data_IF_606572917954
#
_entry.id   IF_606572917954
#
_cell.length_a   1.000
_cell.length_b   1.000
_cell.length_c   1.000
_cell.angle_alpha   90.00
_cell.angle_beta   90.00
_cell.angle_gamma   90.00
#
_symmetry.space_group_name_H-M   'P 1'
#
loop_
_entity.id
_entity.type
_entity.pdbx_description
1 polymer ?
#
# COMPACT_ATOMS: atom_id res chain seq x y z
N UNK A 1 17.75 -33.88 -3.77
CA UNK A 1 18.17 -32.39 -3.96
C UNK A 1 19.11 -32.23 -3.18
N UNK A 2 20.55 -31.50 -3.42
CA UNK A 2 21.13 -30.70 -2.55
C UNK A 2 20.21 -29.19 -1.82
N UNK A 3 20.08 -29.68 -0.63
CA UNK A 3 20.17 -28.35 0.00
C UNK A 3 20.67 -27.35 -0.66
N UNK A 4 20.50 -25.78 -0.79
CA UNK A 4 21.69 -25.01 -0.67
C UNK A 4 21.76 -24.64 0.24
N UNK A 5 23.04 -24.03 0.62
CA UNK A 5 23.29 -23.75 2.01
C UNK A 5 23.05 -22.31 2.29
N UNK A 6 22.28 -21.59 1.62
CA UNK A 6 22.13 -20.25 1.63
C UNK A 6 21.96 -19.72 0.32
N UNK A 7 20.77 -18.51 0.22
CA UNK A 7 20.82 -17.35 -0.91
C UNK A 7 20.77 -15.89 -0.83
N UNK A 8 21.52 -15.48 -1.33
CA UNK A 8 21.33 -13.81 -1.38
C UNK A 8 21.10 -13.36 -2.77
N UNK A 9 19.85 -12.83 -2.99
CA UNK A 9 20.12 -11.69 -4.28
C UNK A 9 20.05 -10.04 -4.05
N UNK A 10 21.34 -9.73 -4.48
CA UNK A 10 21.85 -9.31 -4.69
C UNK A 10 20.93 -7.87 -5.69
N UNK A 11 21.56 -6.71 -5.68
CA UNK A 11 20.94 -5.78 -6.07
C UNK A 11 19.58 -4.89 -5.84
N UNK A 12 18.91 -5.69 -4.80
CA UNK A 12 17.80 -4.94 -4.17
C UNK A 12 17.95 -3.80 -3.67
N UNK A 13 17.69 -3.18 -3.69
CA UNK A 13 17.52 -1.78 -3.02
C UNK A 13 15.97 -1.17 -2.30
N UNK A 14 15.41 -1.38 -1.55
CA UNK A 14 14.27 -1.31 -0.86
C UNK A 14 14.53 -0.05 -0.23
N UNK A 15 13.90 1.32 -0.40
CA UNK A 15 14.05 2.81 0.05
C UNK A 15 11.98 2.77 0.18
N UNK A 16 12.33 3.33 1.82
CA UNK A 16 10.87 3.28 2.04
C UNK A 16 10.40 5.20 1.62
N UNK A 17 9.48 5.74 0.97
CA UNK A 17 9.42 6.92 0.26
C UNK A 17 8.10 7.24 -0.01
N UNK A 18 7.09 5.88 0.16
CA UNK A 18 5.76 6.62 -0.21
C UNK A 18 4.51 5.84 0.83
N UNK A 19 4.67 4.42 0.13
CA UNK A 19 4.04 3.23 1.48
C UNK A 19 4.91 2.37 1.19
N UNK A 20 5.01 1.83 2.38
CA UNK A 20 6.29 0.47 2.53
C UNK A 20 5.96 -0.35 1.83
N UNK A 21 4.77 -0.61 1.57
CA UNK A 21 4.15 -2.09 0.67
C UNK A 21 4.33 -1.74 -0.90
N UNK A 22 4.24 -0.72 -1.16
CA UNK A 22 4.43 -0.08 -2.85
C UNK A 22 6.11 -0.01 -2.77
N UNK A 23 6.76 0.30 -2.00
CA UNK A 23 8.01 0.65 -2.02
C UNK A 23 8.66 -0.91 -2.21
N UNK A 24 8.59 -1.73 -0.98
CA UNK A 24 8.97 -3.47 -1.35
C UNK A 24 8.20 -4.35 -2.64
N UNK A 25 7.27 -3.97 -2.94
CA UNK A 25 7.04 -4.64 -4.27
C UNK A 25 8.03 -3.62 -5.35
N UNK A 26 7.89 -2.37 -5.63
CA UNK A 26 8.85 -1.74 -6.58
C UNK A 26 9.93 -2.52 -6.50
N UNK A 27 10.86 -2.89 -5.46
CA UNK A 27 12.10 -3.25 -5.51
C UNK A 27 11.88 -4.86 -5.43
N UNK A 28 10.97 -5.17 -5.18
CA UNK A 28 11.02 -6.80 -5.65
C UNK A 28 11.12 -7.07 -7.39
N UNK A 29 9.78 -6.37 -8.01
CA UNK A 29 9.42 -6.11 -9.06
C UNK A 29 10.71 -5.83 -10.14
N UNK A 30 11.37 -5.08 -9.75
CA UNK A 30 12.64 -4.01 -10.73
C UNK A 30 13.43 -5.00 -10.46
N UNK A 31 14.23 -5.44 -9.28
CA UNK A 31 15.20 -6.31 -9.03
C UNK A 31 15.06 -7.71 -10.08
N UNK A 32 13.50 -8.51 -9.74
CA UNK A 32 13.32 -9.62 -11.14
C UNK A 32 13.10 -8.91 -12.44
N UNK A 33 12.67 -8.07 -12.98
CA UNK A 33 12.92 -7.79 -14.19
C UNK A 33 12.10 -7.92 -14.57
N UNK A 34 10.41 -7.73 -13.77
CA UNK A 34 9.24 -7.98 -13.86
C UNK A 34 8.53 -6.43 -13.83
N UNK A 35 8.88 -5.37 -13.60
CA UNK A 35 8.12 -4.01 -13.47
C UNK A 35 9.76 -3.12 -14.55
N UNK A 36 9.10 -2.53 -15.22
CA UNK A 36 9.88 -1.45 -15.75
C UNK A 36 9.14 0.06 -15.47
N UNK A 37 9.93 1.01 -15.53
CA UNK A 37 9.39 2.57 -14.96
C UNK A 37 9.25 3.02 -13.65
N UNK A 38 9.22 3.97 -13.35
CA UNK A 38 9.02 4.79 -12.16
C UNK A 38 7.96 4.23 -11.01
N UNK A 39 8.40 4.19 -9.57
CA UNK A 39 7.64 3.99 -8.66
C UNK A 39 5.76 5.06 -8.71
N UNK A 40 5.88 6.00 -9.09
CA UNK A 40 4.55 5.86 -8.81
C UNK A 40 3.73 5.20 -10.22
N UNK A 41 4.26 4.86 -11.22
CA UNK A 41 3.66 4.24 -12.52
C UNK A 41 3.28 2.62 -11.92
N UNK A 42 3.71 2.34 -10.77
CA UNK A 42 3.64 1.28 -10.27
C UNK A 42 2.62 1.25 -9.33
N UNK A 43 2.89 2.56 -8.24
CA UNK A 43 1.55 2.79 -7.53
C UNK A 43 0.80 3.05 -8.03
N UNK A 44 0.39 3.78 -8.95
CA UNK A 44 -0.90 4.22 -9.85
C UNK A 44 -1.52 3.07 -10.30
N UNK A 45 -0.60 2.06 -11.29
CA UNK A 45 -1.59 0.70 -12.15
C UNK A 45 -1.93 -0.47 -11.27
N UNK A 46 -1.23 -0.24 -9.80
CA UNK A 46 -1.48 -1.44 -8.95
C UNK A 46 -2.83 -1.01 -7.97
N UNK A 47 -2.89 0.55 -8.19
CA UNK A 47 -4.35 1.49 -7.18
C UNK A 47 -4.19 1.42 -5.76
N UNK A 48 -2.44 1.33 -4.98
CA UNK A 48 -1.98 1.28 -3.73
C UNK A 48 -1.82 2.55 -3.19
N UNK A 49 -1.90 3.76 -4.88
CA UNK A 49 -1.60 5.35 -4.48
C UNK A 49 -3.15 5.77 -3.90
N UNK A 50 -4.20 5.46 -4.51
CA UNK A 50 -5.60 5.73 -3.87
C UNK A 50 -5.83 5.15 -2.16
N UNK A 51 -5.24 4.27 -2.01
CA UNK A 51 -5.35 3.53 -0.68
C UNK A 51 -4.94 4.78 0.14
N UNK A 52 -6.05 4.80 1.25
CA UNK A 52 -5.92 5.89 2.07
C UNK A 52 -7.23 5.33 3.58
N UNK A 53 -6.16 5.19 4.54
CA UNK A 53 -6.67 4.64 6.00
C UNK A 53 -6.07 5.31 7.33
N UNK A 54 -7.06 5.77 8.07
CA UNK A 54 -7.11 6.59 9.15
C UNK A 54 -7.20 5.88 10.64
N UNK A 55 -6.74 5.75 11.92
CA UNK A 55 -7.73 5.36 13.24
C UNK A 55 -7.67 6.90 13.42
N UNK A 56 -8.83 6.66 14.27
CA UNK A 56 -9.65 7.93 15.19
C UNK A 56 -8.59 8.49 16.03
N UNK A 57 -7.33 8.16 16.39
CA UNK A 57 -6.30 9.20 17.14
C UNK A 57 -5.12 8.84 16.56
N UNK A 58 -4.98 9.13 14.99
CA UNK A 58 -3.79 9.01 14.05
C UNK A 58 -2.54 7.92 14.45
N UNK A 59 -2.95 7.14 14.64
CA UNK A 59 -1.96 6.43 15.22
C UNK A 59 -0.68 6.13 13.65
N UNK A 60 0.54 5.88 13.75
CA UNK A 60 1.18 5.95 12.90
C UNK A 60 1.12 4.27 11.66
N UNK A 61 0.53 3.48 12.23
CA UNK A 61 -0.03 2.25 11.86
C UNK A 61 -1.21 2.30 10.88
N UNK A 62 -1.14 3.19 10.86
CA UNK A 62 -2.82 3.79 9.57
C UNK A 62 -2.41 3.47 8.40
N UNK A 63 -1.24 3.73 8.35
CA UNK A 63 -0.62 3.87 6.27
C UNK A 63 -0.80 2.05 6.20
N UNK A 64 -0.46 1.55 6.83
CA UNK A 64 -0.63 0.20 6.40
C UNK A 64 -1.88 -0.64 6.84
N UNK A 65 -2.97 -0.06 7.80
CA UNK A 65 -4.06 -0.51 7.55
C UNK A 65 -4.69 -0.41 7.29
N UNK A 66 -5.25 -0.68 5.84
CA UNK A 66 -6.48 -0.26 4.98
C UNK A 66 -7.01 -1.59 4.48
N UNK A 67 -7.37 -2.55 5.64
CA UNK A 67 -7.60 -4.02 5.44
C UNK A 67 -6.88 -5.19 5.56
N UNK A 68 -7.18 -6.65 4.83
CA UNK A 68 -7.06 -7.68 4.90
C UNK A 68 -5.80 -7.20 3.75
N UNK A 69 -4.70 -7.58 4.22
CA UNK A 69 -3.78 -7.23 3.17
C UNK A 69 -3.74 -8.37 1.99
N UNK A 70 -3.80 -9.52 2.06
CA UNK A 70 -4.41 -10.72 0.82
C UNK A 70 -5.66 -10.29 0.68
N UNK A 71 -6.10 -9.49 0.44
CA UNK A 71 -7.24 -9.37 -0.19
C UNK A 71 -7.41 -7.63 -1.10
N UNK A 72 -6.50 -6.81 -0.06
CA UNK A 72 -6.30 -5.59 -0.87
C UNK A 72 -5.16 -5.87 -2.05
N UNK A 73 -4.52 -6.87 -1.36
CA UNK A 73 -2.81 -6.50 -2.49
C UNK A 73 -3.23 -7.34 -3.81
N UNK A 74 -4.16 -8.72 -3.66
CA UNK A 74 -4.43 -9.59 -4.47
C UNK A 74 -4.65 -8.62 -6.06
N UNK A 75 -5.60 -7.68 -5.97
CA UNK A 75 -6.08 -7.07 -7.34
C UNK A 75 -5.35 -6.07 -7.58
N UNK A 76 -4.46 -5.55 -6.59
CA UNK A 76 -3.09 -4.40 -6.81
C UNK A 76 -2.17 -5.31 -7.73
N UNK A 77 -1.73 -6.61 -7.31
CA UNK A 77 -0.96 -7.20 -7.88
C UNK A 77 -1.38 -8.06 -9.63
N UNK A 78 -2.88 -8.36 -9.44
CA UNK A 78 -3.36 -9.04 -10.41
C UNK A 78 -3.41 -8.15 -11.62
N UNK A 79 -3.59 -6.36 -11.00
CA UNK A 79 -3.28 -5.66 -12.52
C UNK A 79 -1.79 -4.96 -13.16
N UNK A 80 -1.04 -5.72 -12.08
CA UNK A 80 -0.15 -5.68 -12.57
C UNK A 80 0.55 -6.91 -13.63
N UNK A 81 -0.33 -7.51 -13.68
CA UNK A 81 -0.37 -8.70 -14.63
C UNK A 81 0.90 -9.90 -13.41
N UNK A 82 0.97 -10.00 -12.57
CA UNK A 82 1.93 -10.86 -11.51
C UNK A 82 1.68 -11.90 -11.25
N UNK A 83 1.75 -12.99 -11.26
CA UNK A 83 0.99 -14.21 -10.21
C UNK A 83 1.94 -13.36 -8.48
N UNK A 84 0.84 -14.20 -7.94
CA UNK A 84 0.97 -13.73 -6.22
C UNK A 84 0.76 -15.05 -5.77
N UNK A 85 1.29 -15.35 -4.81
CA UNK A 85 0.58 -16.15 -3.54
C UNK A 85 0.61 -15.29 -2.32
N UNK A 86 0.70 -15.64 -0.93
CA UNK A 86 1.06 -14.81 0.05
C UNK A 86 0.37 -15.78 1.75
N UNK A 87 1.04 -15.98 2.22
CA UNK A 87 0.85 -16.66 3.90
C UNK A 87 0.53 -15.42 4.84
N UNK A 88 0.21 -15.87 6.05
CA UNK A 88 -0.12 -14.49 6.89
C UNK A 88 -1.05 -15.49 7.92
N UNK A 89 -1.82 -14.64 8.78
CA UNK A 89 -2.41 -14.96 9.82
C UNK A 89 -2.49 -14.61 11.21
N UNK A 90 -2.87 -14.66 12.16
CA UNK A 90 -2.75 -14.59 13.98
C UNK A 90 -2.15 -15.16 14.05
N UNK A 91 -1.16 -15.01 15.20
CA UNK A 91 0.22 -15.67 15.40
C UNK A 91 -0.21 -16.27 16.87
N UNK A 92 -1.17 -15.93 17.00
CA UNK A 92 -2.37 -16.97 18.63
C UNK A 92 -2.54 -18.53 18.05
N UNK A 93 -3.25 -18.35 16.72
CA UNK A 93 -4.04 -19.55 16.66
C UNK A 93 -2.66 -20.52 16.74
N UNK A 94 -3.46 -22.04 17.06
CA UNK A 94 -3.23 -23.48 17.42
C UNK A 94 -2.40 -23.84 16.27
N UNK A 95 -2.59 -23.68 15.41
CA UNK A 95 -1.78 -24.17 14.02
C UNK A 95 -0.54 -22.95 13.25
N UNK A 96 -0.21 -22.36 14.22
CA UNK A 96 0.35 -21.07 13.60
C UNK A 96 2.13 -21.47 13.62
N UNK A 97 2.69 -22.75 14.53
CA UNK A 97 3.84 -23.12 13.90
C UNK A 97 3.72 -23.85 12.33
N UNK A 98 3.11 -24.58 12.12
CA UNK A 98 2.76 -25.22 11.12
C UNK A 98 2.76 -24.41 9.83
N UNK A 99 2.03 -23.53 9.49
CA UNK A 99 1.80 -22.81 8.65
C UNK A 99 2.93 -21.42 8.54
N UNK A 100 3.54 -21.14 9.71
CA UNK A 100 4.41 -20.49 10.03
C UNK A 100 6.23 -21.30 9.04
N UNK A 101 6.16 -22.38 9.26
CA UNK A 101 7.81 -23.55 8.68
C UNK A 101 6.58 -24.11 7.11
N UNK A 102 5.25 -23.72 6.73
CA UNK A 102 5.22 -23.94 5.11
C UNK A 102 5.67 -22.41 4.77
N UNK A 103 5.25 -21.33 4.96
CA UNK A 103 5.88 -20.14 4.85
C UNK A 103 7.21 -19.68 4.76
N UNK A 104 7.78 -20.35 6.00
CA UNK A 104 9.00 -20.07 5.53
C UNK A 104 9.92 -21.36 4.72
N UNK A 105 9.28 -22.01 4.33
CA UNK A 105 9.70 -22.58 3.13
C UNK A 105 9.52 -22.39 1.39
N UNK A 106 8.26 -21.83 1.54
CA UNK A 106 7.47 -20.90 0.62
C UNK A 106 8.61 -19.57 0.13
N UNK A 107 8.92 -18.90 1.51
CA UNK A 107 9.89 -17.86 0.96
C UNK A 107 11.44 -18.52 0.38
N UNK A 108 11.88 -19.31 1.03
CA UNK A 108 12.85 -20.31 0.56
C UNK A 108 13.02 -20.51 -0.82
N UNK A 109 12.25 -21.08 -1.29
CA UNK A 109 11.76 -21.46 -2.99
C UNK A 109 11.32 -20.18 -3.57
N UNK A 110 11.12 -19.20 -2.80
CA UNK A 110 11.18 -18.02 -4.28
C UNK A 110 12.62 -17.80 -4.58
N UNK A 111 12.80 -17.41 -3.00
CA UNK A 111 14.65 -16.69 -2.97
C UNK A 111 15.46 -17.70 -4.12
N UNK A 112 15.57 -19.39 -4.21
CA UNK A 112 15.85 -19.99 -5.20
C UNK A 112 15.63 -19.89 -6.54
N UNK A 113 14.41 -19.06 -6.77
CA UNK A 113 14.26 -19.16 -8.25
C UNK A 113 14.50 -17.46 -8.76
N UNK A 114 15.69 -16.54 -7.62
CA UNK A 114 15.81 -15.64 -7.80
C UNK A 114 14.68 -14.36 -7.63
N UNK A 115 13.57 -14.98 -6.68
CA UNK A 115 12.45 -13.82 -6.31
C UNK A 115 12.33 -13.42 -4.86
N UNK A 116 12.72 -12.48 -4.28
CA UNK A 116 12.65 -12.02 -3.21
C UNK A 116 11.03 -11.71 -2.93
N UNK A 117 10.97 -11.40 -1.55
CA UNK A 117 9.47 -11.74 -0.82
C UNK A 117 8.93 -10.45 0.32
N UNK A 118 7.76 -9.90 -0.46
CA UNK A 118 7.62 -8.68 0.81
C UNK A 118 6.92 -9.65 1.82
N UNK A 119 7.56 -8.35 3.71
CA UNK A 119 7.02 -8.83 4.31
C UNK A 119 6.77 -8.25 5.35
N UNK A 120 5.57 -8.16 6.25
CA UNK A 120 5.71 -7.41 7.04
C UNK A 120 6.24 -7.72 8.47
N UNK A 121 6.60 -6.38 8.82
CA UNK A 121 7.26 -5.70 10.34
C UNK A 121 7.46 -4.97 10.82
N UNK A 122 6.16 -4.32 11.61
CA UNK A 122 5.66 -3.26 11.44
C UNK A 122 5.85 -2.48 10.24
N UNK A 123 5.54 -2.39 9.34
CA UNK A 123 5.54 -1.82 8.53
C UNK A 123 6.35 -3.10 7.38
N UNK A 124 6.16 -2.80 5.88
CA UNK A 124 6.51 -3.78 5.28
C UNK A 124 8.25 -3.99 4.67
N UNK A 125 9.07 -4.45 4.33
CA UNK A 125 10.29 -5.04 3.86
C UNK A 125 10.33 -5.90 2.68
N UNK A 126 11.70 -6.23 2.87
CA UNK A 126 12.34 -7.30 1.42
C UNK A 126 13.04 -8.59 2.15
N UNK A 127 12.05 -9.52 2.08
CA UNK A 127 13.29 -10.62 2.12
C UNK A 127 13.99 -11.00 0.94
N UNK A 128 15.27 -10.62 1.19
CA UNK A 128 16.14 -11.13 -0.11
C UNK A 128 17.12 -12.45 -0.10
N UNK A 129 17.12 -12.70 1.06
CA UNK A 129 18.38 -14.41 1.00
C UNK A 129 17.42 -14.84 2.29
N UNK A 130 18.39 -15.54 2.12
CA UNK A 130 18.64 -16.77 3.91
C UNK A 130 19.43 -17.24 4.14
N UNK A 131 20.02 -17.51 5.28
CA UNK A 131 20.98 -18.97 5.47
C UNK A 131 20.58 -19.65 6.26
N UNK A 132 20.67 -21.04 5.69
CA UNK A 132 20.06 -22.35 6.42
C UNK A 132 20.98 -22.64 7.16
N UNK A 133 22.17 -22.74 8.01
CA UNK A 133 23.41 -23.06 9.10
C UNK A 133 23.14 -22.13 10.18
N UNK A 134 22.67 -20.38 10.04
CA UNK A 134 22.30 -20.24 10.97
C UNK A 134 20.77 -19.69 11.30
N UNK A 135 19.70 -19.99 10.18
CA UNK A 135 18.34 -20.17 9.61
C UNK A 135 18.10 -18.62 10.56
N UNK A 136 18.40 -18.35 9.53
CA UNK A 136 17.99 -16.68 9.62
C UNK A 136 17.35 -16.34 8.14
N UNK A 137 16.50 -15.20 8.02
CA UNK A 137 16.03 -14.29 6.76
C UNK A 137 16.97 -12.91 6.70
N UNK A 138 17.34 -12.48 6.09
CA UNK A 138 18.15 -11.52 5.10
C UNK A 138 17.43 -10.60 4.47
N UNK A 139 16.90 -9.49 5.53
CA UNK A 139 15.71 -8.64 5.55
C UNK A 139 16.24 -6.97 5.53
N UNK A 140 15.61 -6.21 4.55
CA UNK A 140 15.61 -4.66 3.98
C UNK A 140 14.13 -4.19 4.40
N UNK A 141 14.43 -2.93 5.50
CA UNK A 141 13.09 -2.41 5.81
C UNK A 141 12.82 -1.06 5.16
N UNK A 142 13.82 -0.77 4.48
CA UNK A 142 13.76 0.59 3.65
C UNK A 142 14.18 2.12 4.60
N UNK A 143 14.24 1.49 5.85
CA UNK A 143 15.32 2.81 6.87
C UNK A 143 16.75 2.60 7.04
N UNK A 144 17.12 1.99 6.13
CA UNK A 144 18.47 2.21 6.00
C UNK A 144 19.10 1.10 4.78
N UNK A 145 20.37 1.06 4.27
CA UNK A 145 20.95 0.16 3.60
C UNK A 145 21.41 -1.14 4.20
N UNK A 146 20.86 -0.97 5.39
CA UNK A 146 21.62 -2.21 6.08
C UNK A 146 20.42 -3.27 6.53
N UNK A 147 21.32 -4.69 5.77
CA UNK A 147 20.57 -5.86 6.36
C UNK A 147 20.20 -6.30 7.42
N UNK A 148 19.17 -6.38 7.79
CA UNK A 148 18.75 -7.09 9.51
C UNK A 148 18.39 -8.44 9.27
N UNK A 149 18.97 -9.25 10.01
CA UNK A 149 18.33 -10.45 10.45
C UNK A 149 17.01 -11.46 11.39
N UNK A 150 16.29 -12.23 10.41
CA UNK A 150 14.75 -12.87 11.19
C UNK A 150 15.51 -14.02 11.18
N UNK A 151 15.69 -14.83 12.51
CA UNK A 151 15.74 -15.92 12.81
C UNK A 151 14.10 -16.31 12.09
N UNK A 152 13.90 -18.23 11.11
CA UNK A 152 13.26 -18.79 11.31
C UNK A 152 12.30 -18.77 12.61
N UNK A 153 12.39 -19.05 13.43
CA UNK A 153 11.80 -19.02 14.50
C UNK A 153 10.91 -18.00 15.19
N UNK A 154 11.22 -17.07 14.39
CA UNK A 154 10.64 -15.23 14.66
C UNK A 154 9.95 -15.74 13.74
N UNK A 155 9.96 -16.02 12.87
CA UNK A 155 9.62 -15.63 11.40
C UNK A 155 7.56 -15.14 11.81
N UNK A 156 7.03 -13.96 10.97
CA UNK A 156 5.90 -13.10 11.79
C UNK A 156 5.63 -13.19 12.79
N UNK A 157 6.41 -13.51 14.00
CA UNK A 157 6.61 -13.15 15.21
C UNK A 157 6.70 -11.63 15.25
N UNK A 158 5.67 -10.46 15.88
CA UNK A 158 6.26 -9.26 16.33
C UNK A 158 4.97 -8.75 16.71
N UNK A 159 5.11 -7.37 17.78
CA UNK A 159 3.71 -6.75 19.03
C UNK A 159 2.69 -6.73 18.76
N UNK A 160 2.38 -7.16 17.32
CA UNK A 160 0.89 -7.48 16.88
C UNK A 160 0.66 -9.07 16.61
N UNK A 161 -0.93 -9.27 17.03
CA UNK A 161 -1.07 -10.74 16.87
C UNK A 161 -1.40 -11.49 15.30
N UNK A 162 -0.49 -10.44 14.40
CA UNK A 162 -0.81 -10.81 13.22
C UNK A 162 0.13 -10.69 11.90
N UNK A 163 0.82 -11.35 10.98
CA UNK A 163 1.71 -11.41 10.29
C UNK A 163 1.46 -11.55 8.83
N UNK A 164 2.21 -11.11 7.38
CA UNK A 164 2.34 -11.24 6.63
C UNK A 164 3.12 -11.34 5.96
N UNK A 165 3.22 -12.22 4.77
CA UNK A 165 4.61 -12.70 3.87
C UNK A 165 3.81 -13.14 2.53
N UNK A 166 4.28 -11.91 1.36
CA UNK A 166 4.01 -12.28 0.12
C UNK A 166 5.11 -12.28 -1.17
N UNK A 167 4.76 -13.40 -2.00
CA UNK A 167 5.65 -14.00 -2.76
C UNK A 167 5.15 -13.90 -3.86
N UNK A 168 5.71 -13.86 -5.12
CA UNK A 168 5.66 -13.54 -6.61
C UNK A 168 6.48 -14.55 -7.38
N UNK A 169 5.50 -14.74 -9.05
CA UNK A 169 5.59 -16.08 -9.70
C UNK A 169 6.08 -14.97 -11.09
N UNK A 170 5.45 -15.91 -12.32
CA UNK A 170 5.41 -14.83 -13.32
C UNK A 170 4.63 -14.10 -14.01
N UNK A 171 5.20 -13.01 -14.74
CA UNK A 171 4.15 -12.02 -15.41
C UNK A 171 3.61 -12.41 -16.60
N UNK A 172 2.17 -12.05 -16.78
CA UNK A 172 1.31 -11.44 -17.72
C UNK A 172 1.64 -10.42 -18.20
N UNK A 173 1.62 -9.48 -19.72
CA UNK A 173 1.62 -8.64 -20.14
C UNK A 173 -0.16 -8.09 -20.01
N UNK A 174 -0.44 -7.06 -19.42
CA UNK A 174 -1.79 -6.24 -19.47
C UNK A 174 -1.73 -5.41 -20.20
N UNK A 175 -2.39 -4.91 -21.54
CA UNK A 175 -2.55 -3.72 -22.08
C UNK A 175 -3.10 -2.80 -20.90
N UNK A 176 -1.73 -1.40 -21.48
CA UNK A 176 -1.83 -0.35 -20.86
C UNK A 176 -3.31 0.19 -20.36
N UNK A 177 -4.07 0.43 -21.40
CA UNK A 177 -5.78 0.84 -21.33
C UNK A 177 -6.23 0.24 -20.45
N UNK A 178 -6.06 -1.46 -19.77
CA UNK A 178 -7.26 -2.26 -19.38
C UNK A 178 -6.42 -2.56 -17.71
N UNK A 179 -4.97 -2.58 -17.79
CA UNK A 179 -4.23 -1.24 -16.35
C UNK A 179 -4.79 -0.23 -15.84
N UNK A 180 -4.97 0.41 -16.32
CA UNK A 180 -5.24 2.15 -16.35
C UNK A 180 -6.72 2.10 -15.68
N UNK A 181 -7.45 1.57 -16.91
CA UNK A 181 -9.23 1.12 -15.88
C UNK A 181 -9.76 0.56 -15.21
N UNK A 182 -8.75 -0.48 -14.63
CA UNK A 182 -9.41 -1.31 -13.34
C UNK A 182 -8.27 -0.53 -12.26
N UNK A 183 -6.73 0.20 -12.33
CA UNK A 183 -6.69 0.94 -11.43
C UNK A 183 -7.76 2.41 -11.10
N UNK A 184 -8.80 2.55 -11.92
CA UNK A 184 -9.75 3.38 -11.32
C UNK A 184 -10.48 2.56 -10.29
N UNK A 185 -10.81 1.84 -10.95
CA UNK A 185 -12.27 1.05 -10.70
C UNK A 185 -11.28 0.48 -8.58
N UNK A 186 -10.57 0.58 -9.17
CA UNK A 186 -9.56 -0.21 -7.77
C UNK A 186 -9.60 0.97 -6.32
N UNK A 187 -9.40 2.26 -7.18
CA UNK A 187 -9.71 3.71 -6.43
C UNK A 187 -11.15 3.73 -6.09
N UNK A 188 -12.15 3.46 -7.16
CA UNK A 188 -13.38 3.83 -6.40
C UNK A 188 -13.48 2.78 -5.32
N UNK A 189 -13.42 1.55 -5.61
CA UNK A 189 -13.79 0.72 -4.60
C UNK A 189 -13.10 1.33 -2.86
N UNK A 190 -11.83 1.42 -3.09
CA UNK A 190 -11.36 1.98 -1.57
C UNK A 190 -11.81 3.12 -0.88
N UNK A 191 -12.10 4.38 -2.48
CA UNK A 191 -13.06 5.62 -1.79
C UNK A 191 -14.46 5.22 -1.02
N UNK A 192 -15.37 4.25 -1.56
CA UNK A 192 -16.87 3.78 -1.49
C UNK A 192 -16.58 2.98 0.17
N UNK A 193 -15.63 2.57 0.54
CA UNK A 193 -15.87 1.29 1.30
C UNK A 193 -15.28 2.01 2.62
N UNK A 194 -16.33 2.52 3.49
CA UNK A 194 -15.62 3.07 4.99
C UNK A 194 -14.88 2.62 5.74
N UNK A 195 -15.15 1.54 5.75
CA UNK A 195 -14.13 0.26 6.85
C UNK A 195 -14.07 -1.07 6.45
N UNK A 196 -12.57 -1.02 6.42
CA UNK A 196 -11.49 -2.33 5.22
C UNK A 196 -11.42 -3.39 6.64
N UNK A 197 -11.37 -3.20 7.76
CA UNK A 197 -11.01 -3.96 9.25
C UNK A 197 -12.50 -4.48 10.18
N UNK A 198 -13.71 -4.33 9.48
CA UNK A 198 -15.07 -4.94 10.06
C UNK A 198 -14.79 -6.36 10.57
N UNK A 199 -15.19 -6.24 12.19
CA UNK A 199 -16.23 -5.31 12.80
C UNK A 199 -15.49 -4.62 13.41
N UNK A 200 -13.66 -3.58 13.51
CA UNK A 200 -13.26 -2.98 14.52
C UNK A 200 -13.97 -1.41 13.15
N UNK A 201 -14.01 -0.36 13.74
CA UNK A 201 -14.53 0.56 13.12
C UNK A 201 -13.78 1.89 13.50
N UNK A 202 -12.98 1.64 14.15
CA UNK A 202 -11.79 2.70 14.61
C UNK A 202 -10.98 2.82 13.78
N UNK A 203 -10.74 2.45 12.37
CA UNK A 203 -9.94 2.41 11.04
C UNK A 203 -10.76 3.01 10.12
N UNK A 204 -10.82 3.79 9.63
CA UNK A 204 -11.76 4.90 8.89
C UNK A 204 -11.15 4.05 7.32
N UNK A 205 -11.37 4.58 6.11
CA UNK A 205 -10.87 4.28 4.74
C UNK A 205 -11.24 5.28 3.74
N UNK A 206 -10.91 5.68 2.61
CA UNK A 206 -11.79 6.03 1.52
C UNK A 206 -11.62 7.47 2.09
N UNK A 207 -13.15 7.71 1.89
CA UNK A 207 -13.52 9.17 2.08
C UNK A 207 -13.38 9.25 3.25
N UNK A 208 -13.99 8.26 4.10
CA UNK A 208 -14.25 8.20 5.37
C UNK A 208 -12.79 8.75 6.59
N UNK A 209 -11.74 8.44 6.05
CA UNK A 209 -10.20 8.66 6.54
C UNK A 209 -10.10 9.86 6.30
N UNK A 210 -10.71 10.87 5.67
CA UNK A 210 -10.43 12.26 5.75
C UNK A 210 -11.09 12.67 6.81
N UNK A 211 -11.89 12.01 7.19
CA UNK A 211 -13.00 12.56 8.74
C UNK A 211 -12.71 12.24 9.69
N UNK A 212 -12.04 11.48 9.59
CA UNK A 212 -11.10 10.77 11.06
C UNK A 212 -10.37 11.54 11.46
N UNK A 213 -9.20 12.36 9.98
CA UNK A 213 -7.75 12.52 10.08
C UNK A 213 -8.49 14.16 10.36
N UNK A 214 -9.46 15.26 9.83
CA UNK A 214 -9.98 16.60 10.25
C UNK A 214 -10.32 16.44 11.72
N UNK A 215 -11.25 15.65 11.90
CA UNK A 215 -11.85 15.42 13.27
C UNK A 215 -10.77 14.97 14.55
N UNK A 216 -9.59 14.39 14.58
CA UNK A 216 -8.70 14.22 15.59
C UNK A 216 -7.98 15.47 15.49
N UNK A 217 -7.18 16.05 14.39
CA UNK A 217 -6.87 17.44 14.38
C UNK A 217 -7.56 18.63 14.79
N UNK A 218 -8.66 18.37 14.66
CA UNK A 218 -9.56 19.50 15.47
C UNK A 218 -10.01 19.14 16.80
N UNK A 219 -9.93 18.46 17.59
CA UNK A 219 -10.04 17.82 18.82
C UNK A 219 -8.87 17.77 19.41
N UNK A 220 -7.83 18.19 19.24
CA UNK A 220 -6.02 17.86 19.85
C UNK A 220 -6.18 16.74 20.47
N UNK A 221 -6.67 15.71 20.07
CA UNK A 221 -6.43 14.02 20.86
C UNK A 221 -5.84 13.18 20.05
N UNK A 222 -4.61 13.40 19.66
CA UNK A 222 -4.12 12.57 18.78
C UNK A 222 -2.69 11.90 19.01
N UNK A 223 -1.88 10.85 18.22
CA UNK A 223 -0.50 10.74 17.90
C UNK A 223 0.33 11.29 17.11
N UNK A 224 0.95 12.62 17.61
CA UNK A 224 1.31 13.49 16.81
C UNK A 224 2.32 13.36 15.96
N UNK A 225 3.34 11.77 16.33
CA UNK A 225 4.63 11.66 14.96
C UNK A 225 3.35 11.07 13.92
N UNK A 226 2.46 10.28 14.23
CA UNK A 226 1.20 9.45 13.76
C UNK A 226 0.89 10.40 12.95
N UNK A 227 0.25 11.51 13.34
CA UNK A 227 -0.46 12.64 11.99
C UNK A 227 0.70 12.91 11.40
N UNK A 228 1.41 13.21 11.94
CA UNK A 228 2.62 13.54 10.64
C UNK A 228 3.07 12.63 9.70
N UNK A 229 3.75 11.26 10.19
CA UNK A 229 3.63 9.97 9.10
C UNK A 229 2.25 10.18 8.37
N UNK A 230 0.89 9.77 8.75
CA UNK A 230 0.10 10.20 7.80
C UNK A 230 -0.01 11.03 7.00
N UNK A 231 0.13 12.72 6.82
CA UNK A 231 0.03 13.75 6.06
C UNK A 231 1.10 13.55 5.28
N UNK A 232 2.51 13.18 5.42
CA UNK A 232 3.46 12.92 4.58
C UNK A 232 3.00 11.86 3.75
N UNK A 233 2.65 10.31 4.37
CA UNK A 233 2.11 9.69 3.20
C UNK A 233 0.62 10.10 2.43
N UNK A 234 0.08 10.51 2.63
CA UNK A 234 -1.31 11.12 1.93
C UNK A 234 -0.41 12.24 1.11
N UNK A 235 0.56 13.12 1.46
CA UNK A 235 1.19 14.17 0.13
C UNK A 235 1.89 13.38 -0.99
N UNK A 236 2.69 12.26 -0.45
CA UNK A 236 3.80 11.34 -1.42
C UNK A 236 2.43 10.70 -2.38
N UNK A 237 1.18 10.00 -1.78
CA UNK A 237 0.15 9.28 -2.37
C UNK A 237 -0.23 10.58 -3.34
N UNK A 238 -0.33 11.50 -3.33
CA UNK A 238 -1.07 12.61 -4.11
C UNK A 238 -0.56 12.91 -5.38
N UNK A 239 0.96 13.13 -4.96
CA UNK A 239 1.76 13.39 -5.59
C UNK A 239 2.21 12.70 -6.93
N UNK A 240 2.12 11.53 -6.34
CA UNK A 240 2.44 9.75 -7.18
C UNK A 240 1.05 9.75 -8.13
N UNK A 241 0.19 9.85 -7.76
CA UNK A 241 -1.25 9.89 -8.66
C UNK A 241 -1.61 10.89 -9.33
N UNK A 242 -0.90 12.33 -9.29
CA UNK A 242 -0.55 13.47 -10.28
C UNK A 242 -0.27 12.65 -11.54
N UNK A 243 1.54 12.49 -10.64
CA UNK A 243 2.62 12.05 -12.08
C UNK A 243 1.67 10.26 -12.41
N UNK A 244 1.44 9.88 -11.85
CA UNK A 244 0.87 8.82 -12.68
C UNK A 244 -0.17 9.25 -13.81
N UNK A 245 -1.56 10.22 -13.49
CA UNK A 245 -2.36 10.47 -14.39
C UNK A 245 -1.70 11.88 -15.39
N UNK A 246 -0.16 12.50 -15.18
CA UNK A 246 0.20 12.73 -16.44
C UNK A 246 0.86 11.88 -17.21
N UNK A 247 0.92 10.76 -16.71
CA UNK A 247 1.39 9.51 -18.11
C UNK A 247 0.61 9.12 -18.55
N UNK A 248 -0.52 9.20 -17.85
CA UNK A 248 -2.00 8.35 -18.42
C UNK A 248 -3.45 9.06 -19.01
N UNK A 249 -2.86 10.38 -19.12
CA UNK A 249 -3.92 11.53 -19.09
C UNK A 249 -4.83 11.15 -20.65
N UNK A 250 -3.52 10.59 -22.00
CA UNK A 250 -4.27 10.08 -23.15
C UNK A 250 -4.73 8.61 -23.71
N UNK A 251 -4.70 7.90 -22.16
CA UNK A 251 -5.01 6.53 -22.30
C UNK A 251 -6.52 6.39 -22.27
N UNK A 252 -7.02 6.78 -21.25
CA UNK A 252 -8.73 7.15 -21.39
C UNK A 252 -9.06 8.57 -21.54
N UNK A 253 -9.97 8.55 -22.40
CA UNK A 253 -10.79 10.09 -22.50
C UNK A 253 -11.25 10.95 -20.83
N UNK A 254 -11.00 11.69 -20.87
CA UNK A 254 -11.05 12.40 -19.52
C UNK A 254 -10.42 12.56 -18.21
N UNK A 255 -9.56 11.61 -18.73
CA UNK A 255 -8.13 11.45 -17.85
C UNK A 255 -7.41 12.90 -17.52
N UNK A 256 -7.11 13.75 -18.21
CA UNK A 256 -7.14 14.93 -18.38
C UNK A 256 -7.49 15.88 -17.43
N UNK A 257 -9.08 15.66 -17.81
CA UNK A 257 -9.60 16.73 -16.03
C UNK A 257 -9.36 16.24 -14.99
N UNK A 258 -9.33 14.82 -14.50
CA UNK A 258 -8.58 14.21 -13.23
C UNK A 258 -7.39 14.95 -13.06
N UNK A 259 -6.43 14.60 -13.67
CA UNK A 259 -5.27 14.96 -13.71
C UNK A 259 -4.68 16.66 -13.32
N UNK A 260 -5.76 17.30 -14.13
CA UNK A 260 -5.74 18.47 -13.18
C UNK A 260 -6.18 19.07 -11.82
N UNK A 261 -7.10 18.48 -11.08
CA UNK A 261 -7.78 17.90 -10.24
C UNK A 261 -6.90 17.28 -9.07
N UNK A 262 -6.09 16.38 -9.39
CA UNK A 262 -4.63 16.29 -8.22
C UNK A 262 -3.86 16.82 -8.62
N UNK A 263 -3.42 18.11 -9.50
CA UNK A 263 -2.56 18.60 -9.46
C UNK A 263 -2.94 20.03 -8.81
N UNK A 264 -4.21 20.81 -9.07
CA UNK A 264 -4.61 21.78 -7.64
C UNK A 264 -4.68 21.33 -6.41
N UNK A 265 -4.90 19.81 -6.12
CA UNK A 265 -5.09 19.17 -4.68
C UNK A 265 -3.49 19.12 -4.38
N UNK A 266 -2.79 18.45 -5.12
CA UNK A 266 -1.54 18.31 -4.70
C UNK A 266 -0.34 19.85 -4.58
N UNK A 267 -0.62 20.51 -5.06
CA UNK A 267 -0.16 22.01 -5.06
C UNK A 267 -0.56 22.60 -3.94
N UNK A 268 -2.35 23.11 -3.23
CA UNK A 268 -2.93 23.33 -2.45
C UNK A 268 -2.11 22.81 -1.13
N UNK A 269 -2.31 21.00 -1.18
CA UNK A 269 -1.71 20.62 -0.20
C UNK A 269 -0.63 20.70 0.98
N UNK A 270 0.12 20.16 -0.52
CA UNK A 270 1.51 20.46 -0.14
C UNK A 270 2.02 22.07 0.57
N UNK A 271 1.48 23.50 -0.10
CA UNK A 271 1.68 25.08 0.17
C UNK A 271 1.54 24.38 2.17
N UNK A 272 -0.23 24.03 2.16
CA UNK A 272 -0.59 24.04 3.53
C UNK A 272 0.24 23.47 4.87
N UNK A 273 -0.05 22.23 4.38
CA UNK A 273 1.12 21.18 4.96
C UNK A 273 2.76 21.47 5.69
N UNK A 274 3.14 21.97 4.42
CA UNK A 274 4.95 22.81 4.99
C UNK A 274 4.70 24.22 5.65
N UNK A 275 3.72 24.62 5.74
CA UNK A 275 3.16 25.95 6.85
C UNK A 275 2.65 25.05 8.03
N UNK A 276 2.51 24.17 7.92
CA UNK A 276 1.61 23.65 9.42
C UNK A 276 2.95 22.76 9.80
N UNK A 277 3.86 22.12 9.37
CA UNK A 277 5.27 21.85 10.16
C UNK A 277 5.93 22.83 10.07
N UNK A 278 6.59 21.78 11.75
CA UNK A 278 8.01 22.18 12.06
C UNK A 278 8.51 21.40 12.91
N UNK A 279 9.95 21.78 12.98
CA UNK A 279 11.47 20.90 13.60
C UNK A 279 11.43 21.08 15.22
N UNK A 280 11.35 20.48 16.04
CA UNK A 280 11.46 20.81 17.27
C UNK A 280 12.33 19.14 17.76
N UNK A 281 13.22 19.43 18.87
CA UNK A 281 14.66 18.59 18.30
C UNK A 281 14.92 17.04 17.26
N UNK A 282 15.05 17.78 16.32
CA UNK A 282 14.67 16.67 15.02
C UNK A 282 13.84 16.06 14.74
N UNK A 283 12.64 16.13 16.09
CA UNK A 283 11.07 15.17 15.38
C UNK A 283 10.44 16.37 14.43
N UNK A 284 9.73 15.85 13.64
CA UNK A 284 8.54 16.93 12.61
C UNK A 284 7.64 16.72 13.71
N UNK A 285 7.22 17.66 13.97
CA UNK A 285 5.87 17.97 14.57
C UNK A 285 4.74 19.12 13.82
N UNK A 286 3.32 18.96 14.31
CA UNK A 286 2.41 19.63 13.59
C UNK A 286 2.56 21.45 14.88
N UNK A 287 2.11 22.35 14.36
CA UNK A 287 2.22 23.87 14.99
C UNK A 287 0.52 24.05 15.13
N UNK A 288 0.24 23.92 16.29
CA UNK A 288 -0.45 24.27 16.84
C UNK A 288 -2.03 25.43 16.38
N UNK A 289 -1.34 26.31 15.83
CA UNK A 289 -1.71 27.41 15.80
C UNK A 289 -2.15 27.24 13.91
N UNK A 290 -1.51 26.42 13.50
CA UNK A 290 -1.74 25.83 12.37
C UNK A 290 -3.09 24.82 11.76
N UNK A 291 -3.51 24.43 12.76
CA UNK A 291 -3.85 23.40 12.66
C UNK A 291 -5.88 23.73 11.73
N UNK A 292 -5.86 24.66 12.09
CA UNK A 292 -7.71 25.48 11.46
C UNK A 292 -6.98 25.64 9.95
N UNK A 293 -6.30 25.79 9.92
CA UNK A 293 -5.60 26.31 8.17
C UNK A 293 -5.58 25.07 7.60
N UNK A 294 -4.87 23.78 8.20
CA UNK A 294 -4.76 22.67 7.97
C UNK A 294 -6.04 22.01 7.71
N UNK A 295 -7.04 22.21 8.58
CA UNK A 295 -7.76 21.16 8.67
C UNK A 295 -8.91 21.86 6.91
N UNK A 296 -8.76 23.23 7.16
CA UNK A 296 -9.63 23.55 6.02
C UNK A 296 -9.12 23.11 4.55
N UNK A 297 -7.70 23.00 4.77
CA UNK A 297 -7.03 22.42 3.56
C UNK A 297 -7.59 20.90 3.16
N UNK A 298 -7.32 20.39 4.26
CA UNK A 298 -7.85 18.62 4.10
C UNK A 298 -9.47 18.71 3.51
N UNK A 299 -10.16 19.65 4.15
CA UNK A 299 -11.51 19.69 3.59
C UNK A 299 -11.67 20.00 1.95
N UNK A 300 -10.97 20.92 1.30
CA UNK A 300 -10.39 21.17 0.10
C UNK A 300 -10.49 20.26 -0.25
N UNK A 301 -9.37 18.95 -0.13
CA UNK A 301 -8.38 18.17 -1.09
C UNK A 301 -9.60 17.04 -0.50
N UNK A 302 -10.69 16.45 0.21
CA UNK A 302 -11.75 16.43 0.26
C UNK A 302 -12.48 16.28 -0.63
N UNK A 303 -13.06 17.47 -0.94
CA UNK A 303 -14.25 18.41 -1.74
C UNK A 303 -13.26 17.84 -3.68
N UNK A 304 -12.07 18.28 -3.57
CA UNK A 304 -11.69 17.83 -5.02
C UNK A 304 -11.30 16.33 -5.37
N UNK A 305 -10.77 15.58 -3.94
CA UNK A 305 -11.29 14.23 -4.52
C UNK A 305 -12.39 13.66 -4.57
N UNK A 306 -13.52 13.93 -4.24
CA UNK A 306 -14.64 13.70 -4.41
C UNK A 306 -15.54 13.96 -5.95
N UNK A 307 -15.01 15.10 -6.32
CA UNK A 307 -14.96 15.43 -7.86
C UNK A 307 -14.04 14.38 -8.87
N UNK A 308 -12.84 14.23 -8.67
CA UNK A 308 -11.82 13.50 -9.25
C UNK A 308 -12.53 12.05 -9.52
N UNK A 309 -13.23 11.36 -7.94
CA UNK A 309 -13.84 10.12 -8.12
C UNK A 309 -15.13 9.65 -9.12
N UNK A 310 -15.62 11.12 -8.63
CA UNK A 310 -16.74 10.98 -9.57
C UNK A 310 -16.51 11.18 -11.41
N UNK A 311 -15.88 11.66 -11.98
CA UNK A 311 -15.03 11.89 -12.94
C UNK A 311 -14.44 10.37 -13.47
N UNK A 312 -13.79 9.40 -12.32
CA UNK A 312 -13.15 8.32 -12.19
C UNK A 312 -14.86 7.31 -12.41
N UNK A 313 -16.05 7.27 -11.80
CA UNK A 313 -16.89 6.75 -12.15
C UNK A 313 -17.46 7.01 -13.85
N UNK A 314 -17.27 8.08 -14.02
CA UNK A 314 -17.85 8.56 -15.74
C UNK A 314 -17.24 7.82 -16.46
N UNK A 315 -15.95 7.74 -16.28
CA UNK A 315 -14.65 6.89 -17.23
C UNK A 315 -15.41 5.35 -17.35
N UNK A 316 -15.11 5.33 -16.22
CA UNK A 316 -14.90 3.63 -15.66
C UNK A 316 -16.81 3.19 -16.44
N UNK A 317 -17.48 3.76 -16.15
CA UNK A 317 -18.94 4.05 -16.49
C UNK A 317 -19.16 3.58 -18.39
N UNK A 318 -18.36 3.94 -19.18
CA UNK A 318 -18.36 3.87 -20.13
C UNK A 318 -17.93 2.84 -20.71
N UNK A 319 -16.81 1.63 -19.93
CA UNK A 319 -16.71 0.73 -20.23
C UNK A 319 -17.32 -0.38 -19.16
N UNK A 320 -18.03 -1.43 -20.02
CA UNK A 320 -18.49 -3.16 -19.09
C UNK A 320 -17.60 -3.32 -18.58
N UNK A 321 -17.53 -3.54 -17.12
CA UNK A 321 -16.73 -4.33 -15.77
C UNK A 321 -17.22 -6.20 -15.72
N UNK A 322 -16.68 -6.68 -16.92
CA UNK A 322 -17.35 -8.03 -16.57
C UNK A 322 -16.66 -8.20 -15.51
N UNK A 323 -15.52 -8.29 -14.73
CA UNK A 323 -15.23 -8.94 -13.78
C UNK A 323 -16.42 -8.47 -12.52
N UNK A 324 -16.70 -7.88 -12.59
CA UNK A 324 -17.83 -7.39 -11.42
C UNK A 324 -19.08 -7.90 -11.76
N UNK A 325 -19.73 -7.81 -13.02
CA UNK A 325 -20.92 -7.94 -13.67
C UNK A 325 -21.24 -9.24 -13.76
N UNK A 326 -20.04 -10.29 -14.10
CA UNK A 326 -20.64 -11.23 -13.83
C UNK A 326 -20.46 -12.17 -12.64
N UNK A 327 -21.77 -12.56 -12.38
CA UNK A 327 -22.04 -13.85 -10.75
C UNK A 327 -20.98 -14.52 -11.36
N UNK A 328 -19.65 -14.76 -10.14
CA UNK A 328 -18.67 -15.67 -10.06
C UNK A 328 -19.39 -17.05 -10.62
N UNK A 329 -19.15 -18.20 -11.28
CA UNK A 329 -19.57 -19.30 -11.18
C UNK A 329 -19.50 -20.41 -9.88
N UNK A 330 -18.57 -19.55 -8.84
CA UNK A 330 -17.99 -20.12 -7.28
C UNK A 330 -17.95 -19.06 -6.42
N UNK A 331 -18.60 -18.82 -5.58
CA UNK A 331 -18.36 -18.19 -4.47
C UNK A 331 -18.90 -17.00 -3.50
N UNK A 332 -18.77 -16.09 -4.28
CA UNK A 332 -19.07 -14.45 -4.19
C UNK A 332 -20.63 -14.22 -3.32
N UNK A 333 -21.61 -15.49 -3.64
CA UNK A 333 -22.79 -15.49 -2.92
C UNK A 333 -23.66 -17.00 -3.24
N UNK A 334 -23.52 -17.82 -2.69
CA UNK A 334 -24.33 -18.53 -2.20
C UNK A 334 -24.72 -18.59 -0.96
N UNK A 335 -26.13 -18.14 -1.03
CA UNK A 335 -26.77 -18.00 -0.17
C UNK A 335 -26.82 -19.14 1.17
N UNK A 336 -26.28 -18.37 2.38
CA UNK A 336 -26.88 -18.64 3.71
C UNK A 336 -27.77 -17.33 4.23
#
# INVERSE_FOLDING_TARGET
>A
MNRRAGVIINGIQMKRESKSFTDALYAVLTAAGLFHGPTFMLSGLSGMAFKFSVHEKLFPFSVTAYGQWGKEHGPAIDNLGVLTGHSGGRTRHDSFAVYQQAAIEDVKHSLDRGLACVYWIPEFGVVHGYDEDDRVFYVQDGSSIETRYVLYDNFGLNITPFWYCQFFGDKVDIPLHDAVLESLRLALEDWETPYKTLPDQSIASGRMAYSFLIRALQQGKFDSSGAVYILESLLTARSEIRSYLQEVQSVLPGLNEVHSIYAELDEMLCGQSKAAHTLINGSMTLVQQQLPSLCAALQQALELEERAMQQFRLISGRYPDRKRSILPRWGAHTAR
#
